data_IF_105559461887
#
_entry.id   IF_105559461887
#
_cell.length_a   1.000
_cell.length_b   1.000
_cell.length_c   1.000
_cell.angle_alpha   90.00
_cell.angle_beta   90.00
_cell.angle_gamma   90.00
#
_symmetry.space_group_name_H-M   'P 1'
#
loop_
_entity.id
_entity.type
_entity.pdbx_description
1 polymer ?
#
# COMPACT_ATOMS: atom_id res chain seq x y z
N UNK A 1 25.78 23.50 14.32
CA UNK A 1 25.96 22.17 14.06
C UNK A 1 26.05 21.55 12.80
N UNK A 2 27.00 21.14 12.43
CA UNK A 2 27.70 20.35 11.20
C UNK A 2 26.63 19.00 11.43
N UNK A 3 26.03 19.00 10.72
CA UNK A 3 25.34 17.46 10.16
C UNK A 3 26.46 16.80 9.82
N UNK A 4 27.08 15.87 10.37
CA UNK A 4 27.60 14.39 9.68
C UNK A 4 26.84 14.17 9.03
N UNK A 5 27.41 14.15 7.46
CA UNK A 5 26.98 13.43 6.32
C UNK A 5 26.87 12.05 6.82
N UNK A 6 25.75 11.44 7.43
CA UNK A 6 25.94 9.95 7.53
C UNK A 6 25.33 9.29 5.89
N UNK A 7 26.58 8.31 5.82
CA UNK A 7 26.48 7.88 3.93
C UNK A 7 25.50 7.31 3.78
N UNK A 8 25.34 7.98 2.67
CA UNK A 8 23.89 7.12 1.87
C UNK A 8 23.37 6.00 1.95
N UNK A 9 22.48 5.16 2.18
CA UNK A 9 21.47 4.41 2.72
C UNK A 9 21.67 3.50 1.67
N UNK A 10 21.66 2.29 1.03
CA UNK A 10 21.37 1.72 -0.21
C UNK A 10 20.07 0.60 -0.03
N UNK A 11 19.11 1.38 -0.75
CA UNK A 11 17.87 0.86 -0.95
C UNK A 11 17.24 0.42 -1.59
N UNK A 12 16.60 -1.17 -1.72
CA UNK A 12 15.85 -2.03 -2.66
C UNK A 12 14.76 -2.14 -2.43
N UNK A 13 13.65 -1.67 -3.31
CA UNK A 13 12.27 -1.49 -3.42
C UNK A 13 11.95 -2.39 -4.25
N UNK A 14 10.95 -3.56 -4.20
CA UNK A 14 10.42 -4.52 -4.86
C UNK A 14 9.07 -3.54 -5.37
N UNK A 15 8.44 -3.85 -6.28
CA UNK A 15 7.37 -2.78 -6.41
C UNK A 15 6.99 -1.76 -6.31
N UNK A 16 8.65 -0.91 -6.70
CA UNK A 16 8.92 0.24 -6.56
C UNK A 16 7.76 1.09 -7.87
N UNK A 17 7.30 0.44 -9.15
CA UNK A 17 6.98 1.06 -9.84
C UNK A 17 5.45 1.23 -9.58
N UNK A 18 4.75 0.17 -8.28
CA UNK A 18 3.79 0.70 -8.25
C UNK A 18 3.45 2.39 -7.06
N UNK A 19 2.46 1.71 -6.89
CA UNK A 19 1.90 3.12 -5.94
C UNK A 19 2.34 3.58 -4.40
N UNK A 20 2.81 3.02 -3.57
CA UNK A 20 3.31 2.69 -2.49
C UNK A 20 4.77 3.10 -2.93
N UNK A 21 5.54 1.48 -3.26
CA UNK A 21 6.55 1.80 -3.69
C UNK A 21 7.30 2.75 -4.40
N UNK A 22 6.46 3.55 -5.48
CA UNK A 22 7.27 4.74 -6.03
C UNK A 22 7.17 5.88 -4.67
N UNK A 23 6.56 6.11 -3.84
CA UNK A 23 6.88 7.36 -2.96
C UNK A 23 7.62 6.64 -1.81
N UNK A 24 8.00 5.61 -1.36
CA UNK A 24 8.94 5.17 -0.80
C UNK A 24 10.48 5.75 -1.88
N UNK A 25 10.06 5.40 -3.17
CA UNK A 25 11.53 5.80 -4.02
C UNK A 25 11.25 7.03 -4.06
N UNK A 26 10.57 7.98 -4.45
CA UNK A 26 10.81 9.32 -3.94
C UNK A 26 11.36 9.75 -2.32
N UNK A 27 11.18 9.58 -1.52
CA UNK A 27 11.66 9.84 -0.38
C UNK A 27 12.84 9.18 -0.04
N UNK A 28 13.43 8.19 -0.36
CA UNK A 28 14.58 8.00 0.30
C UNK A 28 15.95 8.37 -0.63
N UNK A 29 15.13 8.54 -1.99
CA UNK A 29 15.72 9.78 -2.90
C UNK A 29 16.21 11.67 -2.74
N UNK A 30 14.75 11.89 -1.96
CA UNK A 30 15.05 12.80 -1.18
C UNK A 30 15.74 13.11 0.39
N UNK A 31 16.13 11.77 0.80
CA UNK A 31 17.37 11.80 1.44
C UNK A 31 18.77 11.62 1.38
N UNK A 32 18.52 11.70 0.48
CA UNK A 32 20.32 11.90 -0.39
C UNK A 32 20.81 10.13 -1.13
N UNK A 33 19.40 8.58 -0.41
CA UNK A 33 19.99 8.10 -0.46
C UNK A 33 20.21 7.63 -1.83
N UNK A 34 20.51 5.79 -2.10
CA UNK A 34 20.91 5.24 -3.41
C UNK A 34 19.37 4.43 -3.57
N UNK A 35 19.14 4.09 -4.35
CA UNK A 35 17.70 3.79 -4.49
C UNK A 35 17.93 2.58 -5.72
N UNK A 36 17.82 1.71 -5.37
CA UNK A 36 17.23 0.78 -6.97
C UNK A 36 15.84 0.36 -6.42
N UNK A 37 14.88 0.35 -7.93
CA UNK A 37 13.45 -0.09 -8.25
C UNK A 37 13.88 -1.38 -8.69
N UNK A 38 12.82 -2.85 -8.25
CA UNK A 38 13.00 -3.30 -9.28
C UNK A 38 11.31 -4.26 -9.01
N UNK A 39 10.94 -4.31 -10.51
CA UNK A 39 9.56 -4.38 -10.89
C UNK A 39 9.42 -4.98 -11.90
N UNK A 40 7.97 -6.14 -12.14
CA UNK A 40 7.86 -6.54 -13.30
C UNK A 40 6.84 -6.16 -14.47
N UNK A 41 6.22 -4.62 -13.99
CA UNK A 41 5.28 -3.77 -14.45
C UNK A 41 4.33 -4.71 -14.86
N UNK A 42 3.81 -5.57 -14.71
CA UNK A 42 2.41 -6.59 -14.11
C UNK A 42 1.06 -5.22 -13.65
N UNK A 43 1.13 -4.43 -13.18
CA UNK A 43 0.56 -3.27 -12.46
C UNK A 43 1.04 -1.98 -12.27
N UNK A 44 2.62 -2.04 -12.26
CA UNK A 44 3.44 -0.83 -12.08
C UNK A 44 3.44 0.10 -13.43
N UNK A 45 4.08 1.19 -13.66
CA UNK A 45 4.49 1.99 -15.17
C UNK A 45 5.81 2.60 -14.12
N UNK A 46 6.67 2.68 -15.22
CA UNK A 46 7.91 3.41 -14.80
C UNK A 46 7.49 5.21 -15.21
N UNK A 47 6.42 5.19 -15.52
CA UNK A 47 5.59 7.11 -15.38
C UNK A 47 5.62 7.74 -14.30
N UNK A 48 5.05 7.00 -13.56
CA UNK A 48 5.01 7.23 -11.95
C UNK A 48 6.83 7.91 -11.44
N UNK A 49 7.64 7.48 -11.98
CA UNK A 49 9.10 8.53 -11.65
C UNK A 49 9.35 9.65 -12.40
N UNK A 50 9.07 9.78 -13.50
CA UNK A 50 8.76 11.34 -14.24
C UNK A 50 8.12 12.45 -12.82
N UNK A 51 6.93 11.91 -12.72
CA UNK A 51 6.45 13.07 -11.89
C UNK A 51 7.53 13.18 -10.09
N UNK A 52 8.88 12.67 -10.04
CA UNK A 52 9.85 13.26 -8.96
C UNK A 52 10.26 14.40 -9.50
N UNK A 53 10.33 15.45 -8.62
CA UNK A 53 11.09 16.49 -8.20
C UNK A 53 12.70 16.06 -7.98
N UNK A 54 13.53 15.85 -8.40
CA UNK A 54 14.75 15.47 -8.28
C UNK A 54 15.51 13.91 -9.04
N UNK A 55 16.30 13.40 -8.06
CA UNK A 55 16.83 12.39 -8.54
C UNK A 55 16.15 11.27 -9.01
N UNK A 56 16.46 9.99 -9.96
CA UNK A 56 15.66 9.02 -10.18
C UNK A 56 16.45 7.50 -9.89
N UNK A 57 15.34 6.90 -9.47
CA UNK A 57 15.84 5.33 -8.67
C UNK A 57 16.55 4.94 -10.15
N UNK A 58 17.50 4.14 -9.68
CA UNK A 58 17.81 3.07 -10.29
C UNK A 58 16.82 1.98 -10.71
N UNK A 59 16.38 1.61 -12.14
CA UNK A 59 15.34 0.94 -12.38
C UNK A 59 15.74 -0.22 -12.88
N UNK A 60 15.10 -1.50 -12.60
CA UNK A 60 15.16 -2.83 -13.40
C UNK A 60 13.73 -3.38 -13.62
N UNK A 61 13.83 -3.51 -14.31
CA UNK A 61 12.18 -4.37 -14.97
C UNK A 61 12.67 -6.11 -14.85
N UNK A 62 11.99 -6.75 -13.61
CA UNK A 62 12.34 -8.13 -13.57
C UNK A 62 11.44 -8.92 -12.84
N UNK A 63 10.99 -10.01 -13.02
CA UNK A 63 10.19 -11.02 -11.90
C UNK A 63 10.84 -11.00 -10.73
N UNK A 64 10.20 -11.03 -9.52
CA UNK A 64 11.49 -11.30 -8.12
C UNK A 64 11.45 -12.83 -8.56
N UNK A 65 10.09 -13.84 -8.93
CA UNK A 65 10.40 -15.34 -8.77
C UNK A 65 11.28 -15.93 -9.64
N UNK A 66 11.82 -15.50 -10.23
CA UNK A 66 13.06 -15.88 -11.85
C UNK A 66 13.72 -15.01 -11.84
N UNK A 67 14.28 -13.66 -11.65
CA UNK A 67 15.05 -12.71 -11.44
C UNK A 67 16.84 -13.42 -10.58
N UNK A 68 17.53 -13.69 -11.50
CA UNK A 68 18.97 -14.47 -11.06
C UNK A 68 19.98 -13.25 -10.18
N UNK A 69 19.59 -11.50 -10.20
CA UNK A 69 20.60 -11.39 -10.00
C UNK A 69 19.67 -10.70 -8.17
N UNK A 70 18.77 -11.28 -7.80
CA UNK A 70 18.39 -11.07 -6.65
C UNK A 70 19.19 -11.25 -5.36
N UNK A 71 20.01 -12.50 -5.34
CA UNK A 71 21.07 -12.55 -4.28
C UNK A 71 21.81 -11.13 -3.96
N UNK A 72 22.53 -10.77 -5.42
CA UNK A 72 23.36 -9.66 -5.51
C UNK A 72 22.90 -7.98 -5.20
N UNK A 73 21.33 -7.99 -5.39
CA UNK A 73 20.94 -7.06 -4.73
C UNK A 73 20.64 -7.09 -3.83
N UNK A 74 20.28 -7.92 -3.02
CA UNK A 74 19.83 -8.14 -1.28
C UNK A 74 21.03 -8.05 -0.83
N UNK A 75 22.25 -8.30 -1.16
CA UNK A 75 23.43 -8.60 -0.57
C UNK A 75 24.19 -7.18 -0.73
N UNK A 76 23.54 -6.77 -1.07
CA UNK A 76 24.17 -5.13 -1.16
C UNK A 76 23.42 -3.93 -0.28
N UNK A 77 21.57 -4.30 0.05
CA UNK A 77 21.21 -3.36 0.34
C UNK A 77 20.99 -3.09 1.68
N UNK A 78 20.81 -2.05 2.22
CA UNK A 78 21.20 -1.90 3.83
C UNK A 78 20.03 -1.80 4.25
N UNK A 79 18.75 -1.49 3.65
CA UNK A 79 17.77 -1.64 3.60
C UNK A 79 16.62 -2.30 2.24
N UNK A 80 15.48 -3.00 2.90
CA UNK A 80 14.72 -3.59 1.98
C UNK A 80 13.13 -3.57 2.19
N UNK A 81 12.19 -2.43 0.94
CA UNK A 81 11.29 -2.44 1.23
C UNK A 81 10.34 -3.33 0.24
N UNK A 82 9.97 -5.16 0.14
CA UNK A 82 9.01 -5.58 -0.03
C UNK A 82 7.53 -5.25 -0.23
N UNK A 83 7.38 -4.66 -1.40
CA UNK A 83 5.83 -4.07 -1.77
C UNK A 83 5.57 -4.50 -3.58
N UNK A 84 5.98 -5.37 -3.93
CA UNK A 84 5.86 -6.07 -4.94
C UNK A 84 4.93 -7.39 -4.49
N UNK A 85 3.46 -7.05 -4.84
CA UNK A 85 2.45 -7.81 -4.29
C UNK A 85 1.31 -8.22 -5.71
N UNK A 86 0.34 -8.90 -6.08
CA UNK A 86 -0.31 -8.71 -6.46
C UNK A 86 -1.46 -8.45 -6.04
N UNK A 87 -2.00 -7.38 -5.94
CA UNK A 87 -3.57 -6.51 -5.31
C UNK A 87 -4.62 -6.28 -6.18
N UNK A 88 -5.26 -5.70 -5.31
CA UNK A 88 -6.93 -5.10 -6.20
C UNK A 88 -7.40 -6.14 -6.21
N UNK A 89 -8.89 -5.51 -5.83
CA UNK A 89 -10.40 -6.26 -5.67
C UNK A 89 -10.51 -7.08 -7.25
N UNK A 90 -10.49 -6.65 -7.95
CA UNK A 90 -10.61 -6.98 -9.40
C UNK A 90 -9.45 -8.08 -10.16
N UNK A 91 -8.44 -7.94 -9.52
CA UNK A 91 -7.36 -8.71 -10.24
C UNK A 91 -7.25 -10.14 -8.80
N UNK A 92 -7.48 -9.76 -7.72
CA UNK A 92 -7.23 -11.17 -7.00
C UNK A 92 -8.57 -12.03 -7.24
N UNK A 93 -9.71 -11.60 -7.60
CA UNK A 93 -10.79 -12.31 -7.97
C UNK A 93 -10.70 -13.15 -9.50
N UNK A 94 -9.73 -12.51 -10.38
CA UNK A 94 -9.70 -12.83 -11.87
C UNK A 94 -8.49 -13.69 -11.49
N UNK A 95 -7.57 -13.88 -10.98
CA UNK A 95 -6.40 -14.47 -11.09
C UNK A 95 -5.76 -14.77 -9.53
N UNK A 96 -6.59 -15.75 -8.60
CA UNK A 96 -6.63 -16.42 -7.41
C UNK A 96 -5.61 -17.36 -7.27
N UNK A 97 -4.95 -18.02 -8.45
CA UNK A 97 -3.57 -18.80 -8.24
C UNK A 97 -2.43 -18.01 -8.11
N UNK A 98 -2.51 -16.81 -9.44
CA UNK A 98 -1.29 -15.83 -9.66
C UNK A 98 -0.89 -15.15 -8.25
N UNK A 99 -2.24 -14.56 -7.66
CA UNK A 99 -2.02 -14.01 -5.98
C UNK A 99 -1.29 -14.87 -5.49
N UNK A 100 -1.79 -16.28 -4.80
CA UNK A 100 -0.90 -17.06 -4.10
C UNK A 100 0.44 -17.26 -4.10
N UNK A 101 0.52 -17.22 -5.82
CA UNK A 101 1.93 -17.59 -5.86
C UNK A 101 2.95 -16.52 -5.75
N UNK A 102 2.52 -15.35 -6.67
CA UNK A 102 3.50 -14.43 -6.69
C UNK A 102 3.50 -13.55 -4.94
N UNK A 103 2.51 -13.47 -4.45
CA UNK A 103 2.55 -13.15 -2.80
C UNK A 103 3.55 -13.82 -2.16
N UNK A 104 3.31 -15.24 -2.05
CA UNK A 104 4.05 -16.04 -1.04
C UNK A 104 5.44 -16.70 -1.67
N UNK A 105 5.45 -17.04 -3.02
CA UNK A 105 7.14 -17.27 -3.12
C UNK A 105 7.74 -16.18 -3.62
N UNK A 106 7.72 -14.75 -3.86
CA UNK A 106 8.52 -13.88 -4.13
C UNK A 106 8.94 -13.55 -2.76
N UNK A 107 8.05 -13.80 -1.75
CA UNK A 107 8.40 -13.16 -0.15
C UNK A 107 9.13 -14.23 0.31
N UNK A 108 9.40 -15.25 0.23
CA UNK A 108 10.04 -16.31 0.34
C UNK A 108 11.46 -16.18 0.06
N UNK A 109 11.39 -15.99 -1.02
CA UNK A 109 12.62 -15.79 -1.81
C UNK A 109 13.60 -14.73 -1.53
N UNK A 110 12.85 -13.42 -1.16
CA UNK A 110 13.66 -12.54 -0.81
C UNK A 110 13.97 -12.43 0.62
N UNK A 111 13.00 -12.72 1.65
CA UNK A 111 13.22 -13.20 3.10
C UNK A 111 14.70 -14.78 2.85
N UNK A 112 14.76 -15.54 2.09
CA UNK A 112 15.63 -16.48 2.31
C UNK A 112 17.19 -15.88 1.63
N UNK A 113 17.16 -14.77 0.76
CA UNK A 113 18.08 -14.36 0.52
C UNK A 113 18.57 -13.28 1.23
N UNK A 114 18.28 -13.08 2.07
CA UNK A 114 18.40 -11.91 2.97
C UNK A 114 18.69 -12.04 4.46
N UNK A 115 18.58 -13.56 5.09
CA UNK A 115 18.88 -13.96 5.94
C UNK A 115 20.10 -14.75 5.60
N UNK A 116 20.47 -14.75 4.41
CA UNK A 116 22.10 -15.40 3.65
C UNK A 116 22.66 -14.69 3.33
N UNK A 117 22.44 -12.81 3.60
CA UNK A 117 23.36 -12.31 3.26
C UNK A 117 24.55 -12.03 4.46
N UNK A 118 25.78 -11.75 3.79
CA UNK A 118 26.80 -11.55 5.40
C UNK A 118 26.56 -10.46 6.51
N UNK A 119 25.54 -9.35 5.69
CA UNK A 119 24.99 -8.22 7.18
C UNK A 119 23.32 -8.57 6.21
N UNK A 120 23.01 -8.73 7.51
CA UNK A 120 21.37 -8.64 7.63
C UNK A 120 20.79 -7.54 7.11
N UNK A 121 19.89 -7.10 6.58
CA UNK A 121 19.62 -5.92 5.54
C UNK A 121 18.24 -5.78 6.37
N UNK A 122 17.78 -4.43 6.69
CA UNK A 122 16.59 -4.36 7.43
C UNK A 122 15.56 -4.43 6.70
N UNK A 123 14.46 -5.21 6.47
CA UNK A 123 13.40 -5.85 5.74
C UNK A 123 12.09 -4.93 6.01
N UNK A 124 11.44 -4.78 5.10
CA UNK A 124 9.53 -3.91 5.52
C UNK A 124 9.13 -5.21 4.65
N UNK A 125 7.97 -5.87 5.13
CA UNK A 125 7.13 -7.21 4.53
C UNK A 125 5.82 -6.40 4.37
N UNK A 126 5.67 -5.93 3.41
CA UNK A 126 4.13 -5.22 3.35
C UNK A 126 2.96 -6.31 3.52
N UNK A 127 2.15 -5.96 4.92
CA UNK A 127 1.29 -6.92 4.87
C UNK A 127 -0.40 -6.27 4.65
N UNK A 128 -1.08 -6.24 5.17
CA UNK A 128 -2.81 -5.83 4.86
C UNK A 128 -3.53 -5.82 5.61
N UNK A 129 -4.71 -4.88 6.00
CA UNK A 129 -5.12 -4.82 6.90
C UNK A 129 -6.88 -6.11 6.60
N UNK A 130 -6.44 -6.62 5.35
CA UNK A 130 -7.12 -7.99 5.01
C UNK A 130 -6.75 -9.06 5.52
N UNK A 131 -5.48 -9.29 5.97
CA UNK A 131 -5.68 -10.44 7.38
C UNK A 131 -6.49 -10.48 8.49
N UNK A 132 -6.99 -9.17 9.13
CA UNK A 132 -8.23 -9.34 9.91
C UNK A 132 -9.52 -9.99 9.33
N UNK A 133 -9.60 -10.66 8.28
CA UNK A 133 -10.97 -11.40 7.41
C UNK A 133 -12.19 -10.56 7.63
N UNK A 134 -13.43 -10.84 8.38
CA UNK A 134 -14.61 -10.57 8.70
C UNK A 134 -14.09 -9.22 10.23
N UNK A 135 -13.11 -9.22 11.04
CA UNK A 135 -12.98 -8.58 11.94
C UNK A 135 -14.63 -8.94 12.71
N UNK A 136 -14.23 -8.86 14.10
CA UNK A 136 -15.34 -9.06 15.16
C UNK A 136 -15.34 -7.77 15.71
N UNK A 137 -14.34 -6.97 15.84
CA UNK A 137 -14.50 -5.75 16.89
C UNK A 137 -14.69 -4.44 15.98
N UNK A 138 -15.06 -3.62 16.95
CA UNK A 138 -15.08 -1.91 16.06
C UNK A 138 -13.98 -1.63 16.02
N UNK A 139 -12.64 -1.35 16.89
CA UNK A 139 -10.87 -1.17 16.36
C UNK A 139 -10.36 -2.46 16.21
N UNK A 140 -9.19 -2.85 15.20
CA UNK A 140 -8.96 -3.84 15.15
C UNK A 140 -7.57 -3.45 15.73
N UNK A 141 -6.84 -4.33 16.65
CA UNK A 141 -5.66 -4.34 17.49
C UNK A 141 -5.04 -5.55 16.78
N UNK A 142 -3.70 -5.54 16.80
CA UNK A 142 -2.56 -6.94 16.17
C UNK A 142 -3.00 -8.03 16.56
N UNK A 143 -3.82 -8.17 17.94
CA UNK A 143 -4.00 -9.41 18.63
C UNK A 143 -5.04 -9.53 18.42
N UNK A 144 -5.95 -8.90 18.03
CA UNK A 144 -7.73 -9.69 17.35
C UNK A 144 -7.59 -10.49 16.93
N UNK A 145 -8.71 -11.48 16.66
CA UNK A 145 -8.58 -12.63 16.47
C UNK A 145 -9.28 -12.60 14.59
N UNK A 146 -8.02 -13.60 14.06
CA UNK A 146 -8.47 -13.28 12.38
C UNK A 146 -9.18 -14.38 12.24
N UNK A 147 -10.23 -14.05 11.43
CA UNK A 147 -11.80 -14.48 11.05
C UNK A 147 -12.23 -14.42 9.55
N UNK A 148 -11.71 -15.72 9.08
CA UNK A 148 -11.80 -16.52 7.69
C UNK A 148 -13.64 -17.17 7.88
N UNK A 149 -14.20 -16.90 6.46
CA UNK A 149 -15.10 -17.94 5.76
C UNK A 149 -14.52 -18.78 4.36
N UNK A 150 -14.15 -19.93 4.40
CA UNK A 150 -13.72 -20.13 3.64
C UNK A 150 -14.80 -20.52 2.43
N UNK A 151 -16.10 -20.62 2.24
CA UNK A 151 -17.03 -20.21 1.27
C UNK A 151 -17.72 -19.18 0.63
N UNK A 152 -17.04 -17.91 1.22
CA UNK A 152 -17.25 -16.21 0.27
C UNK A 152 -16.24 -15.81 0.16
N UNK A 153 -15.73 -16.37 -0.87
CA UNK A 153 -15.17 -14.95 -1.79
C UNK A 153 -14.00 -14.68 -1.74
N UNK A 154 -13.51 -14.70 -3.34
CA UNK A 154 -12.15 -14.84 -3.67
C UNK A 154 -10.87 -14.21 -2.73
N UNK A 155 -11.31 -12.99 -1.82
CA UNK A 155 -10.48 -12.26 -1.47
C UNK A 155 -9.47 -12.96 0.17
N UNK A 156 -10.25 -14.02 0.22
CA UNK A 156 -9.21 -15.36 1.56
C UNK A 156 -8.27 -15.24 0.98
N UNK A 157 -7.88 -15.73 -0.20
CA UNK A 157 -6.79 -16.16 -1.05
C UNK A 157 -5.70 -14.89 -0.66
N UNK A 158 -6.04 -13.74 -1.04
CA UNK A 158 -4.87 -12.68 -0.35
C UNK A 158 -5.06 -12.65 0.58
N UNK A 159 -5.71 -12.54 1.66
CA UNK A 159 -5.59 -11.91 3.19
C UNK A 159 -4.97 -13.56 3.45
N UNK A 160 -5.13 -14.66 3.38
CA UNK A 160 -4.30 -16.08 3.64
C UNK A 160 -2.95 -15.63 2.94
N UNK A 161 -2.56 -15.47 2.06
CA UNK A 161 -1.49 -14.93 1.56
C UNK A 161 -0.66 -14.14 2.03
N UNK A 162 -1.14 -12.95 2.81
CA UNK A 162 -0.80 -11.68 3.36
C UNK A 162 -0.17 -12.38 4.82
N UNK A 163 -1.15 -13.26 5.56
CA UNK A 163 -0.87 -13.97 6.66
C UNK A 163 0.44 -14.90 6.75
N UNK A 164 0.28 -15.57 5.97
CA UNK A 164 1.41 -16.44 5.81
C UNK A 164 2.52 -14.77 5.24
N UNK A 165 2.90 -14.34 4.76
CA UNK A 165 3.92 -13.79 4.40
C UNK A 165 4.60 -12.90 5.93
N UNK A 166 3.23 -12.91 6.94
CA UNK A 166 3.32 -12.18 8.12
C UNK A 166 4.44 -13.15 9.44
N UNK A 167 3.80 -14.82 9.02
CA UNK A 167 4.56 -16.01 9.83
C UNK A 167 5.98 -16.34 9.20
N UNK A 168 6.10 -15.70 7.72
CA UNK A 168 7.53 -15.87 7.20
C UNK A 168 8.68 -15.34 7.60
N UNK A 169 8.20 -13.85 7.80
CA UNK A 169 9.04 -13.02 8.36
C UNK A 169 9.13 -13.15 9.67
N UNK A 170 8.37 -13.60 10.38
CA UNK A 170 8.39 -14.10 12.22
C UNK A 170 9.41 -15.09 12.08
N UNK A 171 9.20 -16.23 11.13
CA UNK A 171 9.97 -17.59 11.09
C UNK A 171 11.65 -17.15 11.03
N UNK A 172 11.72 -16.29 9.78
CA UNK A 172 13.29 -16.18 9.37
C UNK A 172 13.93 -15.06 10.65
N UNK A 173 12.81 -13.85 11.07
CA UNK A 173 13.69 -12.99 12.43
C UNK A 173 14.06 -14.04 13.33
N UNK A 174 12.71 -15.24 13.99
CA UNK A 174 13.15 -16.20 15.53
C UNK A 174 14.55 -17.13 14.81
N UNK A 175 14.73 -17.43 13.46
CA UNK A 175 16.18 -18.25 13.03
C UNK A 175 17.17 -17.97 12.76
N UNK A 176 16.63 -16.72 11.71
CA UNK A 176 18.29 -15.85 11.65
C UNK A 176 18.33 -15.09 12.03
N UNK A 177 17.56 -14.14 12.90
CA UNK A 177 17.61 -12.57 13.59
C UNK A 177 17.68 -11.49 12.44
N UNK A 178 16.91 -11.63 11.16
CA UNK A 178 16.60 -11.23 10.20
C UNK A 178 15.49 -9.76 10.68
N UNK A 179 16.13 -8.97 10.66
CA UNK A 179 15.63 -7.43 10.38
C UNK A 179 14.11 -7.26 10.32
N UNK A 180 13.30 -7.63 10.42
CA UNK A 180 11.98 -7.75 9.50
C UNK A 180 10.79 -6.92 10.27
N UNK A 181 10.58 -6.08 9.83
CA UNK A 181 9.12 -4.97 9.81
C UNK A 181 7.99 -5.03 9.19
N UNK A 182 6.21 -5.43 9.75
CA UNK A 182 4.94 -6.35 9.35
C UNK A 182 4.41 -5.30 9.36
N UNK A 183 4.39 -4.44 8.50
CA UNK A 183 3.17 -3.66 8.35
C UNK A 183 2.33 -3.85 7.86
N UNK A 184 0.70 -3.78 8.71
CA UNK A 184 -0.53 -3.98 8.21
C UNK A 184 -0.99 -2.85 7.62
N UNK A 185 -0.90 -2.87 6.51
CA UNK A 185 -1.69 -1.20 6.19
C UNK A 185 -3.25 -1.25 5.63
N UNK A 186 -3.14 -0.37 6.28
CA UNK A 186 -5.23 0.11 5.94
C UNK A 186 -5.09 0.94 4.97
N UNK A 187 -6.17 1.71 4.17
CA UNK A 187 -6.39 1.64 2.86
C UNK A 187 -5.18 3.16 2.64
N UNK A 188 -4.30 2.70 2.13
CA UNK A 188 -3.55 4.18 1.76
C UNK A 188 -4.28 4.63 0.27
N UNK A 189 -4.38 5.68 0.13
CA UNK A 189 -4.91 7.10 -0.62
C UNK A 189 -3.64 7.95 -0.89
N UNK A 190 -3.68 8.79 -2.08
CA UNK A 190 -2.82 9.89 -2.37
C UNK A 190 -2.63 9.59 -3.99
N UNK A 191 -1.95 10.25 -4.34
CA UNK A 191 -0.88 10.66 -5.96
C UNK A 191 -0.33 9.27 -6.29
N UNK A 192 -0.82 9.02 -7.66
CA UNK A 192 -0.18 7.91 -8.39
C UNK A 192 -0.78 6.64 -7.73
N UNK A 193 -1.96 6.75 -6.97
CA UNK A 193 -3.00 5.75 -7.10
C UNK A 193 -3.73 5.31 -8.11
N UNK A 194 -4.01 4.66 -8.94
CA UNK A 194 -4.47 4.04 -10.47
C UNK A 194 -6.07 3.77 -9.76
N UNK A 195 -7.21 4.53 -10.40
CA UNK A 195 -8.53 4.24 -10.48
C UNK A 195 -9.07 2.71 -10.90
N UNK A 196 -8.37 2.31 -11.75
CA UNK A 196 -8.56 0.91 -12.19
C UNK A 196 -8.36 0.02 -11.93
N UNK A 197 -8.00 -0.48 -10.58
CA UNK A 197 -8.09 -1.60 -9.95
C UNK A 197 -9.45 -1.36 -8.93
N UNK A 198 -10.44 -1.00 -8.76
CA UNK A 198 -11.58 -0.46 -7.72
C UNK A 198 -11.24 0.23 -6.59
N UNK A 199 -10.25 0.92 -6.73
CA UNK A 199 -9.88 1.92 -5.36
C UNK A 199 -11.21 3.03 -5.79
N UNK A 200 -11.63 3.46 -4.21
CA UNK A 200 -13.11 4.47 -4.18
C UNK A 200 -12.42 5.94 -4.58
N UNK A 201 -11.61 6.46 -3.77
CA UNK A 201 -11.40 7.70 -3.59
C UNK A 201 -10.88 8.03 -5.16
N UNK A 202 -10.03 7.75 -5.89
CA UNK A 202 -9.44 7.99 -7.18
C UNK A 202 -10.28 7.91 -7.98
N UNK A 203 -11.51 7.31 -8.09
CA UNK A 203 -12.70 6.62 -8.67
C UNK A 203 -13.74 8.40 -8.91
N UNK A 204 -14.03 8.70 -7.87
CA UNK A 204 -14.56 9.39 -6.83
C UNK A 204 -14.19 10.82 -7.34
N UNK A 205 -12.72 11.01 -7.69
CA UNK A 205 -12.19 12.73 -7.79
C UNK A 205 -12.43 12.61 -9.35
N UNK A 206 -12.29 11.01 -10.28
CA UNK A 206 -12.47 11.29 -11.36
C UNK A 206 -13.98 11.84 -12.11
N UNK A 207 -14.55 10.37 -11.52
CA UNK A 207 -16.32 10.95 -12.01
C UNK A 207 -16.00 12.52 -11.66
N UNK A 208 -16.35 13.40 -10.33
CA UNK A 208 -16.90 14.25 -9.97
C UNK A 208 -16.08 15.21 -10.80
N UNK A 209 -14.57 15.40 -11.55
CA UNK A 209 -13.88 15.81 -12.48
C UNK A 209 -14.90 16.39 -13.64
N UNK A 210 -15.15 15.37 -14.12
CA UNK A 210 -15.54 14.89 -15.50
C UNK A 210 -17.19 15.17 -15.22
N UNK A 211 -18.00 15.36 -14.41
CA UNK A 211 -19.33 15.75 -14.32
C UNK A 211 -19.88 14.83 -14.46
N UNK A 212 -19.22 13.36 -14.06
CA UNK A 212 -20.34 12.08 -14.23
C UNK A 212 -20.86 12.02 -12.90
N UNK A 213 -22.16 10.71 -12.60
CA UNK A 213 -22.61 10.28 -11.03
C UNK A 213 -21.42 10.09 -10.70
N UNK A 214 -21.10 9.93 -9.32
CA UNK A 214 -20.49 9.43 -8.58
C UNK A 214 -21.37 8.23 -7.98
N UNK A 215 -20.57 7.43 -8.47
CA UNK A 215 -20.50 5.50 -8.66
C UNK A 215 -20.66 4.85 -6.63
N UNK A 216 -21.91 4.46 -5.63
CA UNK A 216 -22.02 4.28 -4.61
C UNK A 216 -22.60 3.11 -4.53
N UNK A 217 -21.21 2.06 -4.34
CA UNK A 217 -21.55 0.55 -4.58
C UNK A 217 -22.55 0.39 -3.00
N UNK A 218 -23.90 -0.18 -3.36
CA UNK A 218 -24.42 -0.76 -2.41
C UNK A 218 -25.46 0.66 -1.55
N UNK A 219 -25.52 1.04 -0.31
CA UNK A 219 -26.67 1.57 -0.20
C UNK A 219 -25.40 3.08 0.94
N UNK A 220 -24.22 2.69 0.63
CA UNK A 220 -22.93 3.22 1.05
C UNK A 220 -22.50 3.87 3.01
N UNK A 221 -23.30 3.12 3.63
CA UNK A 221 -23.06 3.33 5.18
C UNK A 221 -22.00 2.66 5.36
N UNK A 222 -20.98 1.84 4.68
CA UNK A 222 -19.70 0.85 4.77
C UNK A 222 -18.73 2.08 5.06
N UNK A 223 -18.03 1.95 6.32
CA UNK A 223 -16.85 2.47 6.76
C UNK A 223 -15.96 2.06 6.25
N UNK A 224 -15.18 3.24 5.82
CA UNK A 224 -13.38 3.20 5.89
C UNK A 224 -12.78 4.01 6.29
N UNK A 225 -11.17 3.73 6.75
CA UNK A 225 -10.69 4.89 7.15
C UNK A 225 -9.25 5.03 5.86
N UNK A 226 -8.83 6.29 5.73
CA UNK A 226 -8.27 6.31 4.62
C UNK A 226 -6.73 7.02 5.37
N UNK A 227 -5.70 7.08 4.37
CA UNK A 227 -4.15 7.26 5.26
C UNK A 227 -3.52 7.57 3.57
N UNK A 228 -2.91 8.37 3.86
CA UNK A 228 -2.18 9.16 3.01
C UNK A 228 -1.00 8.56 2.94
N UNK A 229 -0.78 8.47 1.55
CA UNK A 229 0.19 7.21 0.89
C UNK A 229 1.77 7.95 1.92
N UNK A 230 1.82 9.29 1.82
CA UNK A 230 2.77 9.90 2.54
C UNK A 230 3.42 9.79 3.86
N UNK A 231 2.30 9.86 4.93
CA UNK A 231 2.15 9.14 6.00
C UNK A 231 2.36 7.98 6.27
N UNK A 232 1.71 7.14 5.16
CA UNK A 232 1.84 5.77 5.31
C UNK A 232 3.38 5.16 4.74
N UNK A 233 4.27 6.15 4.44
CA UNK A 233 5.72 5.85 3.60
C UNK A 233 6.66 6.29 4.98
N UNK A 234 6.22 7.17 5.92
CA UNK A 234 7.14 7.78 6.90
C UNK A 234 6.93 7.13 8.36
N UNK A 235 5.38 6.01 8.07
CA UNK A 235 5.26 4.97 9.09
C UNK A 235 6.11 3.62 8.88
N UNK A 236 6.43 3.53 7.53
CA UNK A 236 7.25 2.67 6.96
C UNK A 236 8.33 2.50 7.19
N UNK A 237 9.49 3.96 7.09
CA UNK A 237 10.21 4.67 7.15
C UNK A 237 10.58 3.87 9.12
N UNK A 238 10.13 4.93 9.54
CA UNK A 238 10.16 4.27 11.00
C UNK A 238 10.17 3.01 11.75
N UNK A 239 9.06 2.36 11.26
CA UNK A 239 9.61 0.73 11.70
C UNK A 239 10.26 0.12 10.81
N UNK A 240 10.47 0.64 10.28
CA UNK A 240 11.91 -0.51 9.21
C UNK A 240 13.12 -0.08 10.51
N UNK A 241 13.29 1.53 11.03
CA UNK A 241 14.28 2.18 12.15
C UNK A 241 13.74 1.47 13.24
N UNK A 242 13.02 0.81 14.15
CA UNK A 242 12.85 0.39 15.44
C UNK A 242 12.80 -0.90 15.69
N UNK A 243 13.49 -1.25 16.07
CA UNK A 243 14.13 -2.75 15.97
C UNK A 243 12.82 -3.70 17.44
N UNK A 244 11.97 -3.28 18.23
CA UNK A 244 11.16 -3.14 18.99
C UNK A 244 10.44 -3.62 18.49
N UNK A 245 9.83 -3.39 17.38
CA UNK A 245 8.48 -3.73 16.04
C UNK A 245 8.93 -4.82 15.39
N UNK A 246 10.18 -5.32 15.19
CA UNK A 246 11.05 -6.42 14.48
C UNK A 246 10.25 -8.08 14.59
N UNK A 247 9.42 -8.65 13.75
CA UNK A 247 8.97 -9.83 13.90
C UNK A 247 6.85 -9.65 14.43
N UNK A 248 6.90 -8.67 14.46
CA UNK A 248 5.91 -8.34 14.93
C UNK A 248 4.96 -7.82 14.22
N UNK A 249 3.47 -7.86 14.05
CA UNK A 249 2.39 -6.93 12.91
C UNK A 249 2.23 -5.58 13.89
N UNK A 250 2.30 -4.63 12.85
CA UNK A 250 2.01 -3.08 13.26
C UNK A 250 0.75 -3.01 12.33
N UNK A 251 -0.12 -2.02 12.96
CA UNK A 251 -1.26 -1.15 11.95
C UNK A 251 -0.54 -0.31 11.58
N UNK A 252 -0.95 -0.21 10.43
CA UNK A 252 -0.72 1.60 9.83
C UNK A 252 -1.81 1.86 8.88
N UNK A 253 -2.20 2.76 8.88
CA UNK A 253 -3.60 3.46 8.29
C UNK A 253 -3.79 5.32 9.40
N UNK A 254 -4.81 5.20 9.46
CA UNK A 254 -5.56 6.34 9.71
C UNK A 254 -7.05 5.67 10.88
N UNK A 255 -7.12 6.55 12.01
CA UNK A 255 -8.29 5.89 12.76
C UNK A 255 -9.77 6.44 12.26
N UNK A 256 -9.65 7.47 11.96
CA UNK A 256 -10.81 8.42 11.81
C UNK A 256 -11.42 7.28 10.35
N UNK A 257 -12.94 6.92 10.82
CA UNK A 257 -13.92 6.21 9.80
C UNK A 257 -14.51 7.49 8.98
N UNK A 258 -14.90 7.22 7.72
CA UNK A 258 -15.71 7.85 6.79
C UNK A 258 -16.33 6.95 6.20
N UNK A 259 -18.05 7.13 6.26
CA UNK A 259 -18.69 5.97 5.16
C UNK A 259 -18.38 6.75 3.76
N UNK A 260 -18.91 5.29 2.94
CA UNK A 260 -18.66 6.04 1.37
C UNK A 260 -19.64 6.61 1.03
N UNK A 261 -21.09 6.49 1.64
CA UNK A 261 -21.87 8.32 0.77
C UNK A 261 -21.04 9.57 1.57
N UNK A 262 -20.53 9.12 2.69
CA UNK A 262 -19.87 10.58 3.04
C UNK A 262 -18.54 11.21 2.96
N UNK A 263 -18.13 10.21 2.06
CA UNK A 263 -16.65 10.24 1.22
C UNK A 263 -17.19 10.42 0.08
N UNK A 264 -18.50 10.70 -0.85
CA UNK A 264 -18.98 10.86 -2.01
C UNK A 264 -19.09 12.29 -2.25
N UNK A 265 -19.83 12.90 -0.96
CA UNK A 265 -20.31 14.04 -0.37
C UNK A 265 -19.24 14.79 0.02
N UNK A 266 -18.21 14.09 0.54
CA UNK A 266 -17.48 15.00 0.76
C UNK A 266 -16.15 15.88 -0.83
N UNK A 267 -16.51 14.38 -1.76
CA UNK A 267 -15.36 14.73 -2.73
C UNK A 267 -16.17 15.84 -3.90
N UNK A 268 -17.28 15.65 -3.46
CA UNK A 268 -18.17 16.31 -4.55
C UNK A 268 -18.23 18.11 -3.75
N UNK A 269 -17.88 18.29 -2.44
CA UNK A 269 -17.90 19.58 -1.62
C UNK A 269 -16.43 20.07 -2.29
N UNK A 270 -15.28 19.00 -2.04
CA UNK A 270 -14.23 19.78 -2.53
C UNK A 270 -13.41 19.78 -3.54
N UNK A 271 -14.41 19.16 -4.66
CA UNK A 271 -14.32 19.44 -5.83
C UNK A 271 -15.11 20.45 -6.23
N UNK A 272 -16.09 21.28 -5.93
CA UNK A 272 -16.74 22.25 -6.59
C UNK A 272 -17.98 21.60 -7.44
N UNK A 273 -18.23 19.79 -7.75
CA UNK A 273 -18.42 19.67 -8.58
C UNK A 273 -20.18 19.59 -8.44
N UNK A 274 -21.20 19.50 -9.43
CA UNK A 274 -22.79 19.44 -9.57
C UNK A 274 -22.81 17.71 -9.73
N UNK A 275 -22.01 16.97 -9.65
CA UNK A 275 -22.07 15.61 -10.09
C UNK A 275 -23.02 14.84 -8.74
N UNK A 276 -24.30 14.15 -9.20
CA UNK A 276 -25.39 13.20 -8.68
C UNK A 276 -24.90 12.06 -8.21
N UNK A 277 -25.15 11.18 -6.98
CA UNK A 277 -24.53 10.27 -6.44
C UNK A 277 -25.56 9.04 -7.32
N UNK A 278 -25.03 8.20 -7.77
CA UNK A 278 -25.80 7.44 -8.15
C UNK A 278 -25.21 5.78 -6.96
N UNK A 279 -26.49 5.52 -6.83
CA UNK A 279 -26.71 3.64 -6.15
C UNK A 279 -26.49 2.37 -7.10
N UNK A 280 -25.32 1.75 -7.04
CA UNK A 280 -25.73 0.73 -7.71
C UNK A 280 -25.40 -0.56 -7.07
N UNK A 281 -26.25 -1.96 -7.16
CA UNK A 281 -26.04 -2.90 -6.67
C UNK A 281 -24.50 -3.69 -6.29
N UNK A 282 -24.13 -4.09 -5.07
CA UNK A 282 -22.51 -4.95 -5.56
C UNK A 282 -22.26 -5.48 -6.64
N UNK A 283 -23.89 -6.54 -7.08
CA UNK A 283 -23.58 -7.48 -7.60
C UNK A 283 -22.63 -7.03 -9.20
N UNK A 284 -23.21 -6.12 -9.66
CA UNK A 284 -22.82 -5.21 -10.85
C UNK A 284 -21.05 -4.91 -10.73
N UNK A 285 -20.70 -4.51 -9.27
CA UNK A 285 -19.60 -3.73 -9.27
C UNK A 285 -18.59 -5.28 -9.77
N UNK A 286 -19.26 -6.11 -8.38
CA UNK A 286 -18.19 -7.31 -7.80
C UNK A 286 -18.75 -8.70 -8.05
N UNK A 287 -19.45 -8.49 -8.76
CA UNK A 287 -20.03 -9.91 -8.51
C UNK A 287 -21.10 -10.35 -7.69
N UNK A 288 -21.99 -11.96 -7.92
CA UNK A 288 -22.88 -12.30 -6.50
C UNK A 288 -22.15 -13.05 -5.71
N UNK A 289 -20.84 -13.25 -5.82
CA UNK A 289 -19.55 -13.90 -4.49
C UNK A 289 -19.02 -13.01 -4.14
N UNK A 290 -19.30 -11.28 -3.79
CA UNK A 290 -18.16 -10.58 -3.20
C UNK A 290 -19.10 -10.32 -1.65
N UNK A 291 -18.32 -10.63 -0.38
CA UNK A 291 -18.16 -10.27 0.47
C UNK A 291 -17.35 -9.24 0.94
N UNK A 292 -18.35 -7.90 1.28
CA UNK A 292 -17.73 -6.82 2.04
C UNK A 292 -17.93 -6.92 3.52
N UNK A 293 -16.37 -6.41 4.13
CA UNK A 293 -16.46 -6.51 5.58
C UNK A 293 -17.47 -4.81 5.74
N UNK A 294 -18.03 -4.73 6.89
CA UNK A 294 -18.80 -3.58 7.26
C UNK A 294 -17.63 -2.64 7.73
N UNK A 295 -17.46 -2.67 8.25
CA UNK A 295 -16.07 -1.58 9.21
C UNK A 295 -14.73 -2.30 9.37
N UNK A 296 -13.84 -0.99 9.26
CA UNK A 296 -12.50 -1.97 9.07
C UNK A 296 -11.26 0.00 9.81
N UNK A 297 -11.45 0.23 10.61
CA UNK A 297 -10.41 1.08 11.30
C UNK A 297 -9.32 0.44 12.38
N UNK A 298 -8.25 0.73 12.13
CA UNK A 298 -7.26 0.37 12.99
C UNK A 298 -7.06 0.62 14.12
N UNK A 299 -6.47 0.37 15.51
CA UNK A 299 -6.38 0.67 16.46
C UNK A 299 -4.53 1.24 16.18
N UNK A 300 -3.75 2.28 16.40
CA UNK A 300 -2.67 3.04 16.24
C UNK A 300 -1.94 3.16 17.48
N UNK A 301 -1.91 2.52 18.31
CA UNK A 301 -1.37 2.66 19.78
C UNK A 301 -0.01 1.96 19.92
N UNK A 302 0.28 0.84 19.04
CA UNK A 302 1.23 0.21 19.12
C UNK A 302 2.07 1.32 18.05
N UNK A 303 1.80 1.05 16.57
CA UNK A 303 2.30 2.15 15.59
C UNK A 303 2.80 3.59 16.45
N UNK A 304 2.12 4.24 17.36
CA UNK A 304 2.70 5.78 18.11
C UNK A 304 3.54 5.15 18.96
N UNK A 305 3.43 4.10 20.09
CA UNK A 305 4.25 3.98 21.28
C UNK A 305 5.46 3.32 20.56
N UNK A 306 5.92 2.72 19.67
CA UNK A 306 6.79 2.09 18.89
C UNK A 306 8.13 3.17 18.15
N UNK A 307 7.07 4.33 17.73
CA UNK A 307 7.82 4.95 17.09
C UNK A 307 7.63 6.72 16.87
N UNK A 308 6.55 7.15 17.93
CA UNK A 308 6.03 8.42 17.62
C UNK A 308 5.69 9.00 16.80
N UNK A 309 4.65 7.77 15.84
CA UNK A 309 4.61 8.25 15.14
C UNK A 309 3.17 9.23 15.07
N UNK A 310 2.56 10.67 14.06
CA UNK A 310 1.62 11.41 13.82
C UNK A 310 1.37 11.41 12.67
N UNK A 311 0.23 11.87 12.09
CA UNK A 311 -0.10 12.21 11.07
C UNK A 311 0.19 13.81 10.64
N UNK A 312 0.67 13.51 9.07
CA UNK A 312 0.63 15.34 8.57
C UNK A 312 -0.55 15.40 7.54
N UNK A 313 -1.36 14.10 7.27
CA UNK A 313 -2.22 14.61 6.62
C UNK A 313 -3.64 14.26 6.74
N UNK A 314 -4.25 15.05 6.14
CA UNK A 314 -6.29 14.73 6.63
C UNK A 314 -6.39 14.20 5.20
N UNK A 315 -7.70 13.55 5.40
CA UNK A 315 -8.64 13.55 4.44
C UNK A 315 -8.56 14.40 3.31
N UNK A 316 -8.91 15.63 3.85
CA UNK A 316 -9.37 16.62 3.46
C UNK A 316 -8.18 17.27 2.48
N UNK A 317 -6.98 17.51 2.84
CA UNK A 317 -5.40 17.79 2.23
C UNK A 317 -5.43 16.76 1.15
N UNK A 318 -5.66 15.58 1.17
CA UNK A 318 -5.34 14.98 0.48
C UNK A 318 -6.14 14.82 -1.22
N UNK A 319 -7.81 14.97 -0.28
CA UNK A 319 -8.63 14.93 -1.81
C UNK A 319 -8.22 16.50 -2.34
N UNK A 320 -7.83 17.63 -1.72
CA UNK A 320 -7.65 18.57 -2.41
C UNK A 320 -6.27 18.92 -3.05
N UNK A 321 -5.01 18.25 -3.12
CA UNK A 321 -4.06 18.01 -3.53
C UNK A 321 -4.43 16.92 -4.71
N UNK A 322 -5.17 15.77 -4.59
CA UNK A 322 -5.65 15.12 -5.80
C UNK A 322 -6.27 15.53 -6.79
N UNK A 323 -7.31 16.55 -6.43
CA UNK A 323 -7.89 17.36 -6.90
C UNK A 323 -7.38 18.61 -7.98
N UNK A 324 -6.27 19.05 -7.19
CA UNK A 324 -5.45 20.31 -7.90
C UNK A 324 -4.94 18.90 -8.98
N UNK A 325 -3.86 18.38 -8.53
CA UNK A 325 -2.79 17.37 -9.68
C UNK A 325 -3.87 17.19 -10.83
N UNK A 326 -5.31 16.79 -10.58
CA UNK A 326 -5.78 16.00 -11.92
C UNK A 326 -6.62 16.79 -12.77
N UNK A 327 -7.00 18.28 -12.20
CA UNK A 327 -6.90 19.78 -12.94
C UNK A 327 -5.73 20.15 -13.78
N UNK A 328 -4.52 20.08 -12.83
CA UNK A 328 -3.42 20.20 -13.74
C UNK A 328 -2.81 19.25 -15.04
N UNK A 329 -3.02 18.20 -14.85
CA UNK A 329 -2.92 17.26 -15.95
C UNK A 329 -3.97 17.49 -17.04
N UNK A 330 -4.72 17.66 -16.89
CA UNK A 330 -6.05 17.99 -17.97
C UNK A 330 -5.46 19.20 -19.03
N UNK A 331 -5.07 20.38 -17.86
CA UNK A 331 -4.58 21.45 -18.84
C UNK A 331 -3.27 20.78 -19.99
N UNK A 332 -2.71 20.63 -19.65
CA UNK A 332 -1.26 19.54 -20.58
C UNK A 332 -1.46 18.92 -21.12
N UNK A 333 -2.60 17.99 -21.39
CA UNK A 333 -3.30 17.22 -22.43
C UNK A 333 -3.92 17.90 -23.61
N UNK A 334 -4.98 19.13 -23.06
CA UNK A 334 -5.70 19.93 -24.13
C UNK A 334 -4.55 21.08 -24.89
N UNK A 335 -2.97 21.35 -24.42
CA UNK A 335 -2.20 21.93 -25.37
C UNK A 335 -1.66 21.17 -26.28
N UNK A 336 -2.06 19.75 -26.54
CA UNK A 336 -1.26 18.79 -27.30
C UNK A 336 -2.79 18.15 -28.56
N UNK A 337 -3.07 19.03 -28.31
CA UNK A 337 -4.32 18.57 -29.33
C UNK A 337 -4.62 19.63 -30.40
#
# INVERSE_FOLDING_TARGET
MQNSLATPARILITGGAGFIGSHIAEHHLSMGDEVMVVDDLSTGTTDVFREFEGPQPDFLQADLLTWEGLPEAVGKADRIYHMAAVVGILRVLREPIEVTRVNVCATERLLEMAARSEHLPEVVIASSSSVYGHGLSESLLEDSELVYAPEKGGLTGYAVSKLLNEIQARAYRDTHGLPVAIPRLFNAVGPRQAGTYGFVLPRFIGQALSGNPLTVFGDGTQTRSFCDVRDTVRALDLLASAPEAWGEPVNVGNPREISILELAKLVIERSGSSSPIEFVPFEQGYGTNFWQTTQRHPSLEKLTSLTGFAHEWTLEKTIDDLILRNRGQGLTQGRLR
#
